data_IF_522710182994
#
_entry.id   IF_522710182994
#
_cell.length_a   1.000
_cell.length_b   1.000
_cell.length_c   1.000
_cell.angle_alpha   90.00
_cell.angle_beta   90.00
_cell.angle_gamma   90.00
#
_symmetry.space_group_name_H-M   'P 1'
#
loop_
_entity.id
_entity.type
_entity.pdbx_description
1 polymer ?
#
# COMPACT_ATOMS: atom_id res chain seq x y z
N UNK A 1 -0.42 -2.14 -0.58
CA UNK A 1 -0.12 -2.06 -1.80
C UNK A 1 1.27 -2.48 -2.92
N UNK A 2 2.08 -2.98 -2.05
CA UNK A 2 2.84 -3.80 -3.37
C UNK A 2 2.30 -4.94 -4.53
N UNK A 3 1.61 -5.67 -3.84
CA UNK A 3 0.85 -6.24 -4.82
C UNK A 3 0.21 -4.84 -5.93
N UNK A 4 -0.59 -4.46 -5.57
CA UNK A 4 -1.13 -3.60 -6.52
C UNK A 4 0.02 -2.31 -7.24
N UNK A 5 1.10 -2.31 -6.92
CA UNK A 5 2.06 -1.72 -7.59
C UNK A 5 2.59 -2.01 -8.59
N UNK A 6 2.76 -3.23 -8.36
CA UNK A 6 3.49 -5.02 -9.99
C UNK A 6 2.42 -4.59 -10.75
N UNK A 7 1.25 -4.78 -10.34
CA UNK A 7 -0.51 -4.76 -11.77
C UNK A 7 -0.18 -3.46 -12.64
N UNK A 8 0.08 -2.38 -11.75
CA UNK A 8 0.02 -0.76 -12.33
C UNK A 8 1.40 -1.01 -13.01
N UNK A 9 2.42 -2.14 -13.39
CA UNK A 9 3.89 -2.19 -13.59
C UNK A 9 3.54 -3.06 -15.07
N UNK A 10 2.98 -4.11 -14.79
CA UNK A 10 2.59 -4.61 -15.72
C UNK A 10 1.50 -4.61 -16.78
N UNK A 11 0.44 -3.40 -16.36
CA UNK A 11 -0.34 -2.91 -17.60
C UNK A 11 0.27 -1.62 -18.03
N UNK A 12 1.38 -0.95 -17.81
CA UNK A 12 2.13 -0.32 -18.96
C UNK A 12 2.88 -1.08 -19.94
N UNK A 13 2.69 -0.19 -20.93
CA UNK A 13 3.15 -0.88 -22.16
C UNK A 13 4.78 -0.58 -22.64
N UNK A 14 5.76 -0.97 -22.60
CA UNK A 14 6.81 -1.53 -23.58
C UNK A 14 7.00 0.08 -24.00
N UNK A 15 8.14 0.86 -24.20
CA UNK A 15 8.95 0.64 -23.52
C UNK A 15 9.14 2.05 -22.08
N UNK A 16 9.24 1.25 -20.56
CA UNK A 16 9.16 1.39 -19.51
C UNK A 16 10.08 1.77 -18.60
N UNK A 17 10.05 3.11 -17.80
CA UNK A 17 11.36 3.47 -16.83
C UNK A 17 10.75 3.35 -15.59
N UNK A 18 11.61 3.15 -14.47
CA UNK A 18 11.21 3.32 -13.08
C UNK A 18 12.12 3.92 -12.61
N UNK A 19 11.92 5.09 -11.68
CA UNK A 19 12.68 6.04 -10.45
C UNK A 19 11.95 6.23 -9.70
N UNK A 20 13.11 5.26 -8.52
CA UNK A 20 12.92 5.26 -7.47
C UNK A 20 13.16 6.29 -6.34
N UNK A 21 12.18 7.12 -5.99
CA UNK A 21 12.66 8.11 -5.27
C UNK A 21 12.32 8.49 -3.93
N UNK A 22 13.41 8.88 -3.41
CA UNK A 22 13.16 8.83 -1.59
C UNK A 22 13.83 7.73 -0.94
N UNK A 23 14.27 8.08 0.63
CA UNK A 23 14.95 6.83 0.80
C UNK A 23 13.80 5.56 1.40
N UNK A 24 12.92 5.69 1.39
CA UNK A 24 11.93 4.55 1.87
C UNK A 24 11.81 3.69 0.40
N UNK A 25 11.87 4.26 -1.00
CA UNK A 25 11.81 3.70 -1.81
C UNK A 25 12.78 2.34 -2.17
N UNK A 26 14.12 3.05 -2.35
CA UNK A 26 15.16 2.75 -2.04
C UNK A 26 15.78 1.10 -1.02
N UNK A 27 15.53 1.82 0.08
CA UNK A 27 15.73 0.43 1.26
C UNK A 27 14.79 0.67 2.74
N UNK A 28 13.72 1.25 2.41
CA UNK A 28 12.76 1.41 3.61
C UNK A 28 12.98 2.20 4.16
N UNK A 29 14.07 3.26 4.21
CA UNK A 29 14.35 3.97 4.76
C UNK A 29 14.40 4.33 6.13
N UNK A 30 13.50 5.07 7.15
CA UNK A 30 13.29 5.05 8.29
C UNK A 30 11.99 3.74 8.98
N UNK A 31 11.89 3.27 7.88
CA UNK A 31 10.99 2.17 8.33
C UNK A 31 11.72 0.70 7.77
N UNK A 32 13.12 0.93 7.89
CA UNK A 32 14.14 -0.15 7.57
C UNK A 32 14.30 -1.32 9.25
N UNK A 33 14.30 -0.59 10.28
CA UNK A 33 14.37 -1.50 11.11
C UNK A 33 13.21 -2.01 11.62
N UNK A 34 12.79 -1.14 11.99
CA UNK A 34 11.20 -2.08 13.28
C UNK A 34 9.95 -2.00 12.76
N UNK A 35 9.85 -2.09 11.10
CA UNK A 35 8.32 -1.98 10.72
C UNK A 35 8.25 -3.47 10.00
N UNK A 36 7.07 -4.49 10.44
CA UNK A 36 6.90 -5.69 9.97
C UNK A 36 6.06 -6.00 8.53
N UNK A 37 5.16 -4.50 8.14
CA UNK A 37 4.63 -4.67 6.89
C UNK A 37 5.41 -4.20 5.33
N UNK A 38 6.28 -3.43 6.16
CA UNK A 38 6.62 -2.11 4.58
C UNK A 38 8.05 -2.85 4.32
N UNK A 39 8.07 -3.16 2.91
CA UNK A 39 9.49 -3.15 1.61
C UNK A 39 10.22 -2.94 2.11
N UNK A 40 11.01 -3.39 2.22
CA UNK A 40 12.38 -2.73 2.32
C UNK A 40 13.26 -2.89 0.79
N UNK A 41 12.98 -1.49 0.07
CA UNK A 41 13.55 -1.56 -0.97
C UNK A 41 11.91 -1.90 -2.33
N UNK A 42 12.28 -1.16 -3.61
CA UNK A 42 10.90 -1.23 -4.44
C UNK A 42 11.67 -2.89 -5.72
N UNK A 43 12.80 -2.30 -5.30
CA UNK A 43 13.72 -3.05 -6.11
C UNK A 43 13.68 -4.52 -6.32
N UNK A 44 12.65 -5.26 -5.18
CA UNK A 44 12.61 -6.44 -5.11
C UNK A 44 11.20 -6.78 -5.97
N UNK A 45 10.60 -5.87 -6.28
CA UNK A 45 8.94 -5.82 -7.02
C UNK A 45 9.67 -5.46 -8.34
N UNK A 46 10.07 -4.78 -8.52
CA UNK A 46 10.21 -4.16 -10.15
C UNK A 46 11.32 -3.46 -9.78
N UNK A 47 12.16 -3.55 -11.34
CA UNK A 47 13.60 -3.30 -11.76
C UNK A 47 13.34 -1.76 -11.62
N UNK A 48 14.58 -1.32 -11.16
CA UNK A 48 14.42 0.29 -10.82
C UNK A 48 15.94 0.92 -11.80
N UNK A 49 15.59 1.48 -12.73
CA UNK A 49 16.51 2.29 -13.71
C UNK A 49 17.38 3.39 -12.78
N UNK A 50 16.37 4.00 -12.32
CA UNK A 50 17.29 5.42 -11.72
C UNK A 50 16.89 5.50 -10.13
N UNK A 51 18.07 5.57 -9.08
CA UNK A 51 17.71 6.00 -7.48
C UNK A 51 18.31 7.70 -7.10
N UNK A 52 17.06 8.32 -6.58
CA UNK A 52 16.94 9.62 -6.02
C UNK A 52 17.28 9.69 -4.97
N UNK A 53 18.00 9.65 -4.22
CA UNK A 53 18.13 9.69 -2.48
C UNK A 53 17.42 11.06 -2.02
N UNK A 54 16.83 10.97 -0.58
CA UNK A 54 16.37 11.95 0.22
C UNK A 54 15.33 11.72 0.71
N UNK A 55 14.53 12.44 2.19
CA UNK A 55 13.80 12.13 2.54
C UNK A 55 13.27 13.79 2.61
N UNK A 56 12.25 14.31 2.19
CA UNK A 56 11.86 13.91 0.66
C UNK A 56 12.86 14.94 0.08
N UNK A 57 13.26 13.99 -1.27
CA UNK A 57 14.51 14.79 -1.85
C UNK A 57 14.20 15.64 -2.64
N UNK A 58 15.22 16.84 -2.88
CA UNK A 58 14.83 17.97 -3.10
C UNK A 58 14.26 18.18 -4.42
N UNK A 59 13.94 19.27 -4.90
CA UNK A 59 13.41 19.42 -6.49
C UNK A 59 14.12 19.44 -7.43
N UNK A 60 15.30 19.74 -7.19
CA UNK A 60 16.73 19.96 -8.18
C UNK A 60 17.34 18.75 -8.35
N UNK A 61 17.30 17.70 -7.43
CA UNK A 61 17.55 16.06 -7.16
C UNK A 61 16.80 15.11 -7.88
N UNK A 62 15.09 15.64 -8.39
CA UNK A 62 14.40 15.08 -9.09
C UNK A 62 14.86 15.42 -10.69
N UNK A 63 15.43 16.91 -11.00
CA UNK A 63 15.49 17.21 -12.37
C UNK A 63 16.67 16.60 -12.61
N UNK A 64 17.67 16.17 -12.12
CA UNK A 64 18.74 15.78 -12.06
C UNK A 64 18.41 14.04 -12.40
N UNK A 65 17.79 13.39 -12.11
CA UNK A 65 17.66 12.36 -11.89
C UNK A 65 16.33 11.81 -13.54
N UNK A 66 16.29 13.31 -13.48
CA UNK A 66 15.35 12.64 -15.15
C UNK A 66 15.95 13.04 -16.25
N UNK A 67 17.37 14.01 -15.94
CA UNK A 67 18.20 14.18 -17.22
C UNK A 67 19.04 13.12 -17.12
N UNK A 68 19.58 12.35 -16.16
CA UNK A 68 19.79 10.58 -16.14
C UNK A 68 19.41 9.89 -16.52
N UNK A 69 18.29 9.14 -16.52
CA UNK A 69 17.57 9.04 -17.37
C UNK A 69 17.18 9.24 -18.67
N UNK A 70 17.35 10.44 -19.05
CA UNK A 70 17.27 10.70 -20.41
C UNK A 70 18.45 10.52 -21.52
N UNK A 71 19.54 10.61 -20.24
CA UNK A 71 20.83 10.53 -21.33
C UNK A 71 21.19 8.52 -21.32
N UNK A 72 20.34 7.86 -20.05
CA UNK A 72 20.18 6.35 -20.31
C UNK A 72 19.71 5.80 -21.32
N UNK A 73 18.55 6.56 -21.26
CA UNK A 73 17.60 5.97 -22.78
C UNK A 73 18.03 6.67 -24.44
N UNK A 74 18.73 7.48 -24.02
CA UNK A 74 19.67 7.78 -25.43
C UNK A 74 21.19 7.09 -25.67
N UNK A 75 21.65 6.46 -24.70
CA UNK A 75 22.40 5.61 -24.93
C UNK A 75 22.19 3.84 -25.37
N UNK A 76 21.12 3.18 -25.09
CA UNK A 76 20.55 1.59 -25.14
C UNK A 76 20.06 2.24 -26.80
N UNK A 77 20.32 0.68 -27.26
CA UNK A 77 20.18 0.14 -28.49
C UNK A 77 18.91 -0.22 -28.37
N UNK A 78 18.06 0.09 -29.30
CA UNK A 78 16.67 -0.60 -29.28
C UNK A 78 16.57 -2.00 -29.71
N UNK A 79 17.49 -2.71 -30.54
CA UNK A 79 17.44 -4.07 -30.74
C UNK A 79 17.98 -4.95 -29.53
N UNK A 80 18.65 -4.47 -28.41
CA UNK A 80 19.19 -4.89 -27.31
C UNK A 80 18.22 -5.12 -26.27
N UNK A 81 17.06 -4.65 -26.31
CA UNK A 81 16.26 -4.90 -25.61
C UNK A 81 15.35 -5.79 -25.91
N UNK A 82 14.97 -6.01 -27.24
CA UNK A 82 13.92 -7.59 -27.39
C UNK A 82 14.20 -8.49 -27.36
N UNK A 83 15.65 -8.86 -27.26
CA UNK A 83 16.28 -9.91 -26.94
C UNK A 83 15.72 -10.40 -25.15
N UNK A 84 16.12 -9.53 -24.72
CA UNK A 84 16.09 -9.54 -23.43
C UNK A 84 14.20 -10.27 -22.73
N UNK A 85 13.63 -9.40 -23.58
CA UNK A 85 12.08 -9.51 -23.29
C UNK A 85 11.83 -11.42 -23.74
N UNK A 86 12.97 -11.53 -24.85
CA UNK A 86 12.74 -12.98 -25.48
C UNK A 86 13.05 -14.30 -24.48
N UNK A 87 14.01 -14.10 -23.34
CA UNK A 87 14.58 -14.84 -22.70
C UNK A 87 13.86 -14.99 -21.34
N UNK A 88 12.94 -14.11 -20.98
CA UNK A 88 12.08 -14.44 -19.79
C UNK A 88 10.85 -15.35 -20.30
N UNK A 89 11.20 -16.43 -21.27
CA UNK A 89 9.71 -17.43 -21.29
C UNK A 89 9.56 -18.16 -19.90
N UNK A 90 8.44 -17.67 -19.36
CA UNK A 90 7.71 -18.62 -18.06
C UNK A 90 7.43 -19.70 -17.94
N UNK A 91 8.45 -20.66 -17.63
CA UNK A 91 7.79 -22.01 -16.71
C UNK A 91 6.81 -21.62 -16.02
N UNK A 92 5.55 -22.17 -16.75
CA UNK A 92 4.52 -21.85 -15.59
C UNK A 92 4.74 -23.99 -15.12
N UNK A 93 5.01 -23.90 -13.85
CA UNK A 93 4.60 -24.82 -13.10
C UNK A 93 3.01 -24.99 -12.38
N UNK A 94 2.33 -26.10 -12.50
CA UNK A 94 0.83 -26.08 -12.35
C UNK A 94 0.72 -27.00 -11.29
N UNK A 95 0.83 -26.17 -10.33
CA UNK A 95 0.99 -27.55 -8.79
C UNK A 95 -0.71 -27.89 -8.43
N UNK A 96 -1.71 -28.71 -7.89
CA UNK A 96 -2.56 -28.72 -7.11
C UNK A 96 -2.30 -28.85 -5.59
N UNK A 97 -2.97 -27.95 -4.87
CA UNK A 97 -3.08 -27.09 -3.89
C UNK A 97 -4.64 -27.73 -3.43
N UNK A 98 -4.32 -28.02 -1.67
CA UNK A 98 -5.47 -28.24 -0.82
C UNK A 98 -5.76 -27.06 0.28
N UNK A 99 -5.82 -25.84 0.01
CA UNK A 99 -6.48 -24.46 0.37
C UNK A 99 -7.41 -24.58 0.06
N UNK A 100 -8.35 -24.18 1.15
CA UNK A 100 -9.79 -24.11 1.55
C UNK A 100 -10.11 -22.50 1.00
N UNK A 101 -11.23 -22.37 -0.21
CA UNK A 101 -11.42 -21.06 -0.50
C UNK A 101 -12.14 -20.63 0.53
N UNK A 102 -12.39 -18.98 0.80
CA UNK A 102 -13.03 -18.16 1.44
C UNK A 102 -13.40 -17.18 1.46
N UNK A 103 -14.36 -16.82 1.24
CA UNK A 103 -15.05 -15.32 0.68
C UNK A 103 -14.35 -14.52 0.89
N UNK A 104 -14.70 -12.97 0.36
CA UNK A 104 -14.30 -12.07 0.15
C UNK A 104 -15.05 -11.11 1.39
N UNK A 105 -14.03 -10.30 2.27
CA UNK A 105 -14.22 -9.94 3.73
C UNK A 105 -14.68 -8.42 2.83
N UNK A 106 -14.46 -8.17 1.96
CA UNK A 106 -14.72 -6.40 1.24
C UNK A 106 -15.85 -6.42 0.36
N UNK A 107 -17.08 -6.92 0.98
CA UNK A 107 -18.22 -6.93 0.20
C UNK A 107 -18.52 -5.65 -0.47
N UNK A 108 -17.97 -4.63 0.30
CA UNK A 108 -18.72 -3.30 -0.34
C UNK A 108 -19.62 -2.70 0.21
N UNK A 109 -20.08 -3.38 1.63
CA UNK A 109 -21.13 -2.80 1.94
C UNK A 109 -21.15 -2.28 3.18
N UNK A 110 -20.46 -0.91 3.40
CA UNK A 110 -20.45 0.03 4.25
C UNK A 110 -21.38 0.42 4.96
N UNK A 111 -22.79 1.24 4.22
CA UNK A 111 -23.57 1.40 4.71
C UNK A 111 -24.91 1.01 5.07
N UNK A 112 -24.57 -0.80 5.49
CA UNK A 112 -26.34 -1.28 5.88
C UNK A 112 -25.53 -1.47 7.62
N UNK A 113 -26.22 -0.90 8.16
CA UNK A 113 -26.27 -0.87 9.56
C UNK A 113 -26.38 -2.00 10.40
N UNK A 114 -26.18 -3.47 9.97
CA UNK A 114 -26.25 -3.87 10.30
C UNK A 114 -24.99 -4.27 11.85
N UNK A 115 -23.81 -3.64 11.63
CA UNK A 115 -23.27 -3.53 12.37
C UNK A 115 -22.73 -2.97 13.79
N UNK A 116 -23.81 -1.81 13.72
CA UNK A 116 -24.34 -0.95 14.78
C UNK A 116 -25.77 -1.32 15.65
N UNK A 117 -25.98 -3.34 15.80
CA UNK A 117 -27.06 -3.12 16.81
C UNK A 117 -26.83 -2.86 17.79
N UNK A 118 -27.36 -1.45 18.69
CA UNK A 118 -27.36 -1.48 20.13
C UNK A 118 -27.41 -2.61 21.03
N UNK A 119 -26.72 -2.76 21.93
CA UNK A 119 -26.85 -3.89 22.75
C UNK A 119 -28.11 -3.57 23.17
N UNK A 120 -29.14 -4.97 23.03
CA UNK A 120 -30.32 -5.40 23.76
C UNK A 120 -30.35 -4.91 25.45
N UNK A 121 -30.81 -3.98 25.62
CA UNK A 121 -31.21 -3.58 27.12
C UNK A 121 -32.49 -4.57 27.43
N UNK A 122 -31.93 -5.73 27.80
CA UNK A 122 -32.40 -6.71 28.44
C UNK A 122 -31.71 -7.92 28.76
N UNK A 123 -31.25 -8.39 29.66
CA UNK A 123 -31.29 -8.10 31.02
C UNK A 123 -30.47 -7.56 31.98
N UNK A 124 -31.18 -6.84 33.40
CA UNK A 124 -30.08 -6.38 34.48
C UNK A 124 -31.13 -6.73 35.61
N UNK A 125 -30.51 -7.46 36.44
CA UNK A 125 -31.16 -7.69 38.15
C UNK A 125 -31.43 -6.24 38.58
N UNK A 126 -32.48 -6.48 39.34
CA UNK A 126 -33.36 -5.40 39.97
C UNK A 126 -32.85 -4.73 41.20
N UNK A 127 -31.29 -4.72 41.14
CA UNK A 127 -30.17 -4.35 42.39
C UNK A 127 -29.49 -2.83 41.49
N UNK A 128 -29.49 -2.42 40.51
CA UNK A 128 -28.88 -1.18 40.17
C UNK A 128 -29.53 0.26 40.09
N UNK A 129 -30.67 0.28 40.12
CA UNK A 129 -31.39 1.07 40.31
C UNK A 129 -31.08 2.75 40.84
N UNK A 130 -30.42 2.53 42.24
CA UNK A 130 -30.03 3.34 42.99
C UNK A 130 -28.40 4.20 42.20
N UNK A 131 -27.95 3.39 41.41
CA UNK A 131 -26.44 4.05 41.15
C UNK A 131 -26.45 4.82 39.86
N UNK A 132 -27.36 4.58 39.13
CA UNK A 132 -27.79 5.42 38.33
C UNK A 132 -28.11 6.60 38.17
N UNK A 133 -29.26 7.11 39.06
CA UNK A 133 -29.94 8.47 39.39
C UNK A 133 -28.90 9.23 40.00
N UNK A 134 -27.44 8.77 40.28
CA UNK A 134 -26.59 10.01 40.51
C UNK A 134 -25.52 10.68 39.68
N UNK A 135 -25.56 10.01 37.75
CA UNK A 135 -24.57 10.69 37.32
C UNK A 135 -25.56 11.21 36.31
N UNK A 136 -26.67 11.60 36.44
CA UNK A 136 -27.85 11.81 35.43
C UNK A 136 -27.79 13.68 35.59
N UNK A 137 -27.26 14.23 36.39
CA UNK A 137 -27.54 15.82 37.00
C UNK A 137 -26.03 16.52 36.09
N UNK A 138 -25.39 15.84 35.45
CA UNK A 138 -24.06 16.85 34.82
C UNK A 138 -24.61 17.66 33.40
N UNK A 139 -24.94 18.72 33.33
CA UNK A 139 -25.09 19.69 32.22
C UNK A 139 -24.19 19.58 31.07
N UNK A 140 -25.02 19.35 29.93
CA UNK A 140 -23.78 19.75 28.59
C UNK A 140 -23.27 20.78 28.93
N UNK A 141 -22.09 21.36 27.62
CA UNK A 141 -21.18 22.30 27.33
C UNK A 141 -21.82 22.64 25.63
N UNK A 142 -22.68 23.37 26.15
CA UNK A 142 -23.24 23.99 24.55
C UNK A 142 -21.80 24.34 23.19
N UNK A 143 -22.14 23.73 21.99
CA UNK A 143 -21.46 24.43 21.00
C UNK A 143 -21.70 25.59 20.69
N UNK A 144 -20.82 26.58 20.83
CA UNK A 144 -21.01 28.17 19.99
C UNK A 144 -20.25 27.85 18.76
N UNK A 145 -20.61 28.41 17.94
CA UNK A 145 -20.33 28.48 16.46
C UNK A 145 -19.03 28.76 15.64
#
# INVERSE_FOLDING_TARGET
>A
MAPSLVRLYEQMPEPKYVIAMGACTIMGGMFSTDSYSTVRGVDKLIHVDVYVPGCPPKPEAVIDAITKLRKKISREIYEERIRLQQENRSFTFTTNHKFHVVGSTDTGNYDQGLLYQPPSMFEIPPETETFFKYKSSVSSPEFVN
#
